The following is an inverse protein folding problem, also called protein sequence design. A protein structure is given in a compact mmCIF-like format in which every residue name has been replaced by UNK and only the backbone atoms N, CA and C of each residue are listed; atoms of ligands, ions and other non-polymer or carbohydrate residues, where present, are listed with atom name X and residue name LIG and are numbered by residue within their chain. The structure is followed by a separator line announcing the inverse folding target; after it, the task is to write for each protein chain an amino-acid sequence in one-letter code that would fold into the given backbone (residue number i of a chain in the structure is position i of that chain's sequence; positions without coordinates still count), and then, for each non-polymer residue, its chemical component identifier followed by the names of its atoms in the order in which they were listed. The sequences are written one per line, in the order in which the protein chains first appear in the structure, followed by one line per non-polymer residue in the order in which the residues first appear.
data_IF_025103317480
#
_entry.id   IF_025103317480
#
_cell.length_a   1.000
_cell.length_b   1.000
_cell.length_c   1.000
_cell.angle_alpha   90.00
_cell.angle_beta   90.00
_cell.angle_gamma   90.00
#
_symmetry.space_group_name_H-M   'P 1'
#
loop_
_entity.id
_entity.type
_entity.pdbx_description
1 polymer ?
#
# COMPACT_ATOMS: atom_id res chain seq x y z
N UNK A 1 -16.37 -2.16 14.94
CA UNK A 1 -16.32 -3.92 14.47
C UNK A 1 -14.74 -3.59 13.53
N UNK A 2 -15.41 -3.07 12.43
CA UNK A 2 -14.07 -2.73 11.40
C UNK A 2 -12.84 -1.78 12.05
N UNK A 3 -13.21 -1.10 12.48
CA UNK A 3 -12.25 0.15 13.17
C UNK A 3 -11.59 -0.74 14.47
N UNK A 4 -11.83 -2.01 15.36
CA UNK A 4 -11.37 -2.47 15.99
C UNK A 4 -10.16 -3.44 15.34
N UNK A 5 -10.81 -4.21 14.14
CA UNK A 5 -10.01 -5.33 13.81
C UNK A 5 -8.97 -4.98 12.44
N UNK A 6 -9.34 -3.81 12.02
CA UNK A 6 -8.25 -2.83 10.79
C UNK A 6 -7.62 -1.31 12.20
N UNK A 7 -7.51 -1.68 12.91
CA UNK A 7 -6.68 -0.85 13.56
C UNK A 7 -5.25 -0.54 13.55
N UNK A 8 -5.09 0.66 13.52
CA UNK A 8 -3.92 1.21 13.03
C UNK A 8 -2.48 0.25 14.03
N UNK A 9 -2.49 -0.15 15.34
CA UNK A 9 -1.72 -0.76 15.83
C UNK A 9 -1.16 -1.70 14.91
N UNK A 10 -2.41 -2.68 14.57
CA UNK A 10 -2.16 -3.82 13.71
C UNK A 10 -1.16 -4.26 12.69
N UNK A 11 -1.09 -2.54 12.08
CA UNK A 11 0.15 -2.32 10.27
C UNK A 11 1.30 -2.24 10.91
N UNK A 12 1.93 -2.88 11.72
CA UNK A 12 3.33 -2.98 12.20
C UNK A 12 4.32 -1.38 12.14
N UNK A 13 3.20 -0.44 12.62
CA UNK A 13 3.40 0.59 12.75
C UNK A 13 5.07 1.24 13.06
N UNK A 14 5.27 2.84 13.09
CA UNK A 14 6.34 3.52 13.41
C UNK A 14 5.72 4.25 14.18
N UNK A 15 5.92 4.86 15.68
CA UNK A 15 5.46 5.30 16.59
C UNK A 15 6.27 5.97 17.50
N UNK A 16 5.76 7.06 18.02
CA UNK A 16 6.30 7.34 19.88
C UNK A 16 5.04 7.97 20.43
N UNK A 17 4.71 8.05 21.68
CA UNK A 17 3.77 8.38 22.67
C UNK A 17 3.08 9.38 21.80
N UNK A 18 2.99 10.25 21.44
CA UNK A 18 2.43 10.98 20.56
C UNK A 18 1.37 11.10 19.13
N UNK A 19 2.60 10.59 18.49
CA UNK A 19 2.54 10.32 16.91
C UNK A 19 2.57 8.90 16.39
N UNK A 20 1.90 8.91 15.02
CA UNK A 20 2.68 8.07 14.12
C UNK A 20 3.62 8.76 13.27
N UNK A 21 4.34 7.63 12.59
CA UNK A 21 5.15 7.81 11.73
C UNK A 21 5.28 7.12 9.89
N UNK A 22 4.55 8.01 9.11
CA UNK A 22 4.53 6.92 7.71
C UNK A 22 5.50 7.67 6.87
N UNK A 23 6.05 6.81 6.14
CA UNK A 23 6.85 6.44 5.05
C UNK A 23 6.31 7.38 3.97
N UNK A 24 7.09 7.96 3.11
CA UNK A 24 6.87 8.54 1.95
C UNK A 24 8.25 8.59 0.86
N UNK A 25 8.21 7.90 -0.06
CA UNK A 25 9.00 7.67 -0.86
C UNK A 25 8.19 9.19 -2.02
N UNK A 26 9.78 10.00 -1.93
CA UNK A 26 9.51 11.66 -2.86
C UNK A 26 9.00 10.66 -4.20
N UNK A 27 8.03 11.19 -5.04
CA UNK A 27 7.42 10.82 -6.23
C UNK A 27 8.32 11.60 -7.19
N UNK A 28 7.80 11.30 -8.34
CA UNK A 28 8.57 12.54 -9.44
C UNK A 28 8.25 13.58 -9.70
N UNK A 29 7.10 13.95 -9.12
CA UNK A 29 6.91 15.29 -8.72
C UNK A 29 6.92 16.42 -7.56
N UNK A 30 7.28 15.68 -6.57
CA UNK A 30 7.74 16.46 -5.50
C UNK A 30 9.46 16.19 -5.90
N UNK A 31 10.33 15.37 -6.12
CA UNK A 31 11.39 15.60 -6.44
C UNK A 31 11.67 17.06 -7.70
N UNK A 32 11.00 16.93 -8.67
CA UNK A 32 10.77 18.28 -9.10
C UNK A 32 10.50 19.39 -8.99
N UNK A 33 9.70 19.69 -7.42
CA UNK A 33 9.96 20.67 -6.84
C UNK A 33 10.56 20.81 -6.26
N UNK A 34 11.21 19.71 -5.73
CA UNK A 34 13.01 20.31 -4.72
C UNK A 34 13.58 20.50 -5.39
N UNK A 35 14.06 20.08 -6.70
CA UNK A 35 15.23 20.30 -7.58
C UNK A 35 14.87 22.16 -8.08
N UNK A 36 13.88 22.12 -8.31
CA UNK A 36 13.44 23.91 -8.75
C UNK A 36 13.10 24.85 -7.58
N UNK A 37 13.42 24.23 -6.48
CA UNK A 37 13.13 25.41 -5.40
C UNK A 37 11.68 25.69 -5.04
N UNK A 38 11.13 25.10 -5.34
CA UNK A 38 9.39 25.80 -5.67
C UNK A 38 8.80 25.33 -3.70
N UNK A 39 9.46 23.82 -3.36
CA UNK A 39 8.94 23.67 -2.15
C UNK A 39 10.12 23.64 -0.47
N UNK A 40 11.17 24.29 -1.14
CA UNK A 40 12.56 24.10 -0.12
C UNK A 40 12.48 25.55 0.67
N UNK A 41 13.15 25.36 1.75
CA UNK A 41 13.54 26.73 2.01
C UNK A 41 14.75 27.10 1.91
N UNK A 42 15.41 28.76 2.77
CA UNK A 42 16.82 28.80 2.39
C UNK A 42 17.73 27.87 2.70
N UNK A 43 17.79 27.11 3.64
CA UNK A 43 18.52 26.74 4.28
C UNK A 43 18.35 24.88 3.09
N UNK A 44 17.90 24.58 2.49
CA UNK A 44 17.34 22.97 1.51
C UNK A 44 16.64 22.25 2.15
N UNK A 45 16.08 22.52 3.39
CA UNK A 45 15.06 21.74 3.90
C UNK A 45 13.73 21.77 3.20
N UNK A 46 13.18 20.73 3.18
CA UNK A 46 11.56 20.34 2.57
C UNK A 46 10.52 21.54 3.70
N UNK A 47 9.92 22.28 2.59
CA UNK A 47 8.85 23.18 3.51
C UNK A 47 7.25 22.24 3.25
N UNK A 48 7.11 22.31 2.44
CA UNK A 48 6.03 21.17 1.66
C UNK A 48 5.90 20.46 1.21
N UNK A 49 5.20 18.85 1.07
CA UNK A 49 4.52 18.22 -0.02
C UNK A 49 3.41 18.74 -0.47
N UNK A 50 3.16 18.95 -1.79
CA UNK A 50 2.02 19.54 -2.33
C UNK A 50 1.24 18.36 -2.89
N UNK A 51 -0.20 18.16 -2.89
CA UNK A 51 -0.71 17.27 -3.76
C UNK A 51 -0.34 17.18 -5.31
N UNK A 52 -0.80 16.04 -6.01
CA UNK A 52 -1.16 16.41 -7.08
C UNK A 52 -1.95 17.57 -7.98
N UNK A 53 -3.08 17.93 -7.30
CA UNK A 53 -4.26 18.37 -7.68
C UNK A 53 -3.90 19.97 -7.61
N UNK A 54 -3.03 20.54 -6.47
CA UNK A 54 -2.72 21.94 -6.76
C UNK A 54 -1.30 21.80 -7.55
N UNK A 55 -0.25 21.12 -8.46
CA UNK A 55 0.26 20.64 -9.85
C UNK A 55 -0.82 21.01 -11.16
N UNK A 56 -2.25 20.87 -10.94
CA UNK A 56 -3.02 20.30 -12.12
C UNK A 56 -3.09 21.99 -12.80
N UNK A 57 -2.69 21.46 -14.04
CA UNK A 57 -2.43 23.05 -14.65
C UNK A 57 -3.82 22.99 -15.53
N UNK A 58 -5.24 21.93 -15.86
CA UNK A 58 -6.57 22.18 -15.95
C UNK A 58 -7.65 22.12 -14.76
N UNK A 59 -8.53 22.46 -15.71
CA UNK A 59 -9.90 22.19 -14.44
C UNK A 59 -9.96 21.19 -13.56
N UNK A 60 -9.71 20.75 -12.36
CA UNK A 60 -9.47 19.84 -11.41
C UNK A 60 -11.10 18.83 -11.56
N UNK A 61 -11.35 17.53 -11.11
CA UNK A 61 -12.63 17.06 -11.12
C UNK A 61 -12.41 17.46 -9.58
N UNK A 62 -11.59 17.21 -8.52
CA UNK A 62 -11.77 17.97 -7.07
C UNK A 62 -11.42 19.00 -6.53
N UNK A 63 -12.49 19.64 -5.84
CA UNK A 63 -12.03 21.06 -5.58
C UNK A 63 -11.03 20.34 -4.33
N UNK A 64 -10.15 21.84 -3.78
CA UNK A 64 -9.35 22.09 -2.85
C UNK A 64 -9.97 21.80 -1.12
N UNK A 65 -11.11 22.30 -1.17
CA UNK A 65 -11.64 22.57 0.23
C UNK A 65 -12.82 21.01 0.17
N UNK A 66 -13.06 20.41 -0.86
CA UNK A 66 -13.86 18.92 -0.77
C UNK A 66 -13.14 18.34 0.55
N UNK A 67 -14.15 17.31 1.31
CA UNK A 67 -14.10 15.82 2.00
C UNK A 67 -13.20 15.10 1.33
N UNK A 68 -12.48 14.53 1.76
CA UNK A 68 -11.94 12.92 0.84
C UNK A 68 -13.47 12.22 0.39
N UNK A 69 -13.23 11.64 -0.74
CA UNK A 69 -14.62 10.73 -1.21
C UNK A 69 -14.36 8.95 -1.48
N UNK A 70 -14.75 8.03 -1.29
CA UNK A 70 -14.55 7.29 -1.70
C UNK A 70 -14.28 7.03 -3.08
N UNK A 71 -14.44 7.87 -4.29
CA UNK A 71 -14.55 8.11 -5.49
C UNK A 71 -12.91 8.96 -5.54
N UNK A 72 -12.76 9.51 -4.87
CA UNK A 72 -11.05 10.25 -5.12
C UNK A 72 -10.08 9.61 -4.43
N UNK A 73 -10.32 9.01 -3.40
CA UNK A 73 -9.05 7.66 -2.44
C UNK A 73 -8.96 6.73 -4.01
N UNK A 74 -10.31 6.07 -4.43
CA UNK A 74 -10.38 4.81 -5.60
C UNK A 74 -9.33 5.90 -6.74
N UNK A 75 -9.69 6.79 -7.33
CA UNK A 75 -9.13 7.65 -8.22
C UNK A 75 -7.80 7.88 -7.97
N UNK A 76 -7.07 7.58 -6.98
CA UNK A 76 -5.85 8.31 -6.63
C UNK A 76 -5.21 7.18 -6.45
N UNK A 77 -5.66 5.70 -5.82
CA UNK A 77 -4.98 4.51 -6.19
C UNK A 77 -5.09 3.07 -7.15
N UNK A 78 -6.29 3.51 -8.06
CA UNK A 78 -6.16 2.74 -9.00
C UNK A 78 -5.08 2.50 -10.29
N UNK A 79 -5.24 1.43 -11.39
CA UNK A 79 -4.28 1.40 -11.82
C UNK A 79 -4.24 2.63 -12.34
N UNK A 80 -3.16 3.17 -12.83
CA UNK A 80 -3.44 4.62 -14.16
C UNK A 80 -4.22 5.40 -13.05
N UNK A 81 -3.67 6.04 -11.62
CA UNK A 81 -3.95 6.94 -11.25
C UNK A 81 -4.85 8.58 -11.79
N UNK A 82 -5.66 9.65 -11.18
CA UNK A 82 -5.88 10.87 -11.23
C UNK A 82 -4.36 11.61 -11.01
N UNK A 83 -4.13 12.62 -11.38
CA UNK A 83 -3.06 13.78 -11.53
C UNK A 83 -4.11 14.93 -10.92
N UNK A 84 -4.88 15.13 -10.10
CA UNK A 84 -6.04 15.98 -9.70
C UNK A 84 -6.61 15.74 -8.22
N UNK A 85 -6.46 14.78 -7.69
CA UNK A 85 -6.62 14.46 -6.66
C UNK A 85 -5.63 15.18 -5.59
N UNK A 86 -6.61 15.36 -4.51
CA UNK A 86 -5.87 16.33 -2.63
C UNK A 86 -4.96 15.00 -2.14
N UNK A 87 -5.01 13.71 -2.73
CA UNK A 87 -4.55 12.89 -2.17
C UNK A 87 -2.78 12.66 -1.81
N UNK A 88 -2.25 12.13 -1.14
CA UNK A 88 -0.98 12.34 -1.09
C UNK A 88 -0.64 10.83 -0.31
N UNK A 89 -0.39 10.02 -1.50
CA UNK A 89 0.21 8.34 -0.79
C UNK A 89 1.43 8.48 -0.01
N UNK A 90 0.95 7.60 1.32
CA UNK A 90 1.97 7.34 2.20
C UNK A 90 1.83 5.72 2.38
N UNK A 91 2.86 4.63 3.49
CA UNK A 91 2.80 3.70 3.50
C UNK A 91 3.14 3.55 5.13
N UNK A 92 3.14 2.40 5.77
CA UNK A 92 3.45 2.11 7.19
C UNK A 92 4.29 1.24 6.82
N UNK A 93 4.98 0.82 6.00
CA UNK A 93 5.94 -0.34 5.60
C UNK A 93 7.59 0.61 4.86
N UNK A 94 8.12 0.46 5.17
CA UNK A 94 9.39 0.70 4.68
C UNK A 94 9.67 0.14 3.32
N UNK A 95 9.30 -1.24 3.14
CA UNK A 95 9.72 -2.01 2.01
C UNK A 95 9.19 -1.67 0.87
N UNK A 96 7.50 -0.79 0.99
CA UNK A 96 6.92 -0.46 0.07
C UNK A 96 7.42 1.36 -0.07
N UNK A 97 7.67 1.83 0.55
CA UNK A 97 8.21 2.77 0.06
C UNK A 97 9.63 2.43 -0.64
N UNK A 98 10.40 2.01 -0.59
CA UNK A 98 12.26 1.27 -0.69
C UNK A 98 12.07 0.78 -2.28
N UNK A 99 10.23 0.14 -2.59
CA UNK A 99 10.15 -0.50 -4.13
C UNK A 99 10.24 0.74 -4.63
N UNK A 100 9.20 1.31 -4.28
CA UNK A 100 8.86 2.62 -4.77
C UNK A 100 9.62 3.66 -5.18
N UNK A 101 10.53 4.14 -4.09
CA UNK A 101 11.86 4.67 -4.26
C UNK A 101 12.90 4.49 -5.11
N UNK A 102 13.42 3.09 -5.45
CA UNK A 102 14.05 2.89 -6.27
C UNK A 102 13.84 2.08 -7.58
N UNK A 103 12.70 1.89 -7.57
CA UNK A 103 12.25 1.26 -8.82
C UNK A 103 11.54 2.26 -9.68
N UNK A 104 10.89 3.25 -9.22
CA UNK A 104 10.06 4.33 -10.22
C UNK A 104 11.03 6.07 -10.41
N UNK A 105 11.42 6.25 -8.90
CA UNK A 105 11.86 7.52 -8.17
C UNK A 105 13.28 7.77 -7.47
N UNK A 106 13.83 8.66 -7.00
CA UNK A 106 15.10 8.92 -6.88
C UNK A 106 15.59 8.64 -5.40
N UNK A 107 15.05 7.57 -4.93
CA UNK A 107 15.54 7.14 -3.79
C UNK A 107 15.45 8.32 -2.45
N UNK A 108 14.84 8.73 -2.66
CA UNK A 108 14.43 10.08 -1.05
C UNK A 108 12.88 9.72 -0.91
N UNK A 109 13.44 9.77 0.55
CA UNK A 109 12.22 9.29 1.20
C UNK A 109 11.70 10.59 2.55
N UNK A 110 11.06 10.84 3.01
CA UNK A 110 10.59 11.67 4.13
C UNK A 110 9.85 10.29 5.09
N UNK A 111 9.88 10.84 6.43
CA UNK A 111 8.66 10.01 7.45
C UNK A 111 7.63 11.51 7.28
N UNK A 112 6.31 11.07 7.41
CA UNK A 112 5.27 12.15 7.81
C UNK A 112 4.94 11.63 9.00
N UNK A 113 4.88 12.61 10.06
CA UNK A 113 4.76 12.69 11.49
C UNK A 113 3.07 13.25 11.44
N UNK A 114 2.07 11.95 12.07
CA UNK A 114 1.03 12.24 12.33
C UNK A 114 0.40 12.04 13.38
N UNK A 115 0.36 13.47 14.39
CA UNK A 115 -0.31 13.28 15.78
C UNK A 115 -1.82 11.88 15.91
N UNK A 116 -1.42 11.10 17.13
CA UNK A 116 -2.50 9.93 16.82
C UNK A 116 -3.96 10.39 16.98
N UNK A 117 -4.46 11.76 17.90
CA UNK A 117 -5.42 12.49 17.81
C UNK A 117 -5.91 13.10 16.12
N UNK A 118 -4.81 13.19 15.19
CA UNK A 118 -5.52 13.56 14.10
C UNK A 118 -5.64 12.43 13.53
N UNK A 119 -4.82 11.24 13.83
CA UNK A 119 -5.38 10.43 12.56
C UNK A 119 -6.74 10.07 12.37
N UNK A 120 -7.20 9.55 10.88
CA UNK A 120 -8.52 9.33 10.88
C UNK A 120 -9.40 10.68 9.96
N UNK A 121 -8.85 11.60 10.57
CA UNK A 121 -8.76 13.43 9.64
C UNK A 121 -8.13 13.92 8.12
N UNK A 122 -7.29 14.10 8.38
CA UNK A 122 -6.31 14.09 7.59
C UNK A 122 -5.70 13.11 6.69
N UNK A 123 -5.50 12.63 7.69
CA UNK A 123 -4.49 10.81 7.55
C UNK A 123 -5.38 9.69 7.53
N UNK A 124 -5.87 8.87 6.91
CA UNK A 124 -6.88 7.63 6.84
C UNK A 124 -5.51 6.56 6.30
N UNK A 125 -6.11 5.51 7.04
CA UNK A 125 -6.04 3.77 6.51
C UNK A 125 -6.38 3.60 4.96
N UNK A 126 -6.28 3.75 3.77
CA UNK A 126 -7.23 4.21 2.77
C UNK A 126 -8.02 2.54 2.82
N UNK A 127 -7.44 1.40 2.26
CA UNK A 127 -8.52 -0.08 2.78
C UNK A 127 -9.63 0.39 3.87
N UNK A 128 -8.96 0.99 4.95
CA UNK A 128 -10.06 0.77 5.88
C UNK A 128 -11.42 1.85 5.20
N UNK A 129 -10.97 3.01 5.17
CA UNK A 129 -11.72 3.79 4.64
C UNK A 129 -12.62 3.40 3.67
N UNK A 130 -11.85 3.24 2.52
CA UNK A 130 -12.83 2.21 1.12
C UNK A 130 -13.74 1.79 1.99
N UNK A 131 -13.27 0.59 2.54
CA UNK A 131 -14.36 -0.58 3.21
C UNK A 131 -15.52 0.49 4.08
N UNK A 132 -14.95 1.27 4.97
CA UNK A 132 -15.91 2.12 5.64
C UNK A 132 -17.05 2.82 4.25
N UNK A 133 -17.02 3.49 3.40
CA UNK A 133 -17.57 4.07 2.44
C UNK A 133 -18.40 3.01 1.87
N UNK A 134 -17.88 1.64 1.20
CA UNK A 134 -18.24 1.37 1.04
C UNK A 134 -19.77 0.67 1.59
N UNK A 135 -19.23 0.11 2.79
CA UNK A 135 -20.30 -0.34 3.89
C UNK A 135 -21.21 0.91 4.18
N UNK A 136 -21.13 2.00 4.08
CA UNK A 136 -22.28 3.24 4.08
C UNK A 136 -22.95 2.81 2.62
N UNK A 137 -22.35 2.91 1.89
CA UNK A 137 -23.12 3.10 0.52
C UNK A 137 -23.84 1.74 0.00
N UNK A 138 -23.92 0.76 1.10
CA UNK A 138 -24.60 -0.38 0.94
C UNK A 138 -26.06 -0.31 1.63
N UNK A 139 -25.57 0.87 2.61
CA UNK A 139 -26.63 0.60 3.94
C UNK A 139 -27.48 1.80 3.11
N UNK A 140 -27.06 2.60 2.18
CA UNK A 140 -28.24 3.85 1.70
C UNK A 140 -28.61 3.25 -0.11
N UNK A 141 -28.08 2.20 -0.23
CA UNK A 141 -29.31 1.18 -1.28
C UNK A 141 -30.23 0.29 -0.45
N UNK A 142 -29.62 0.11 0.79
CA UNK A 142 -30.81 -0.79 1.88
C UNK A 142 -31.90 0.24 2.25
N UNK A 143 -31.60 1.17 2.63
CA UNK A 143 -32.59 2.58 3.41
C UNK A 143 -33.77 2.71 2.07
N UNK A 144 -32.94 3.36 0.72
CA UNK A 144 -33.45 3.85 0.03
C UNK A 144 -34.52 2.65 -0.78
N UNK A 145 -34.78 1.62 -0.20
CA UNK A 145 -35.63 0.12 -0.90
C UNK A 145 -34.95 -0.10 -2.46
N UNK A 146 -33.55 0.23 -2.74
CA UNK A 146 -33.23 -0.48 -3.94
C UNK A 146 -32.46 -1.03 -3.89
N UNK A 147 -32.82 -2.27 -2.77
CA UNK A 147 -31.97 -3.51 -3.31
C UNK A 147 -33.39 -4.68 -2.91
N UNK A 148 -33.49 -5.64 -3.31
CA UNK A 148 -34.44 -6.90 -3.26
C UNK A 148 -34.24 -6.83 -1.73
N UNK A 149 -35.53 -8.04 -1.09
CA UNK A 149 -35.91 -8.74 0.03
C UNK A 149 -34.99 -9.72 0.34
N UNK A 150 -34.70 -10.39 -0.77
CA UNK A 150 -33.93 -11.53 -1.18
C UNK A 150 -32.37 -11.16 -1.44
N UNK A 151 -31.85 -10.00 -1.56
CA UNK A 151 -30.59 -9.56 -1.09
C UNK A 151 -30.06 -9.39 0.25
N UNK A 152 -31.04 -8.58 0.06
CA UNK A 152 -30.95 -7.80 1.83
C UNK A 152 -30.55 -9.07 2.95
N UNK A 153 -31.30 -10.39 2.54
CA UNK A 153 -31.22 -11.43 3.15
C UNK A 153 -30.20 -12.14 3.36
N UNK A 154 -29.66 -12.00 1.95
CA UNK A 154 -28.35 -12.55 2.00
C UNK A 154 -27.05 -11.50 2.15
N UNK A 155 -27.05 -10.50 2.53
CA UNK A 155 -26.32 -9.28 2.87
C UNK A 155 -25.90 -9.48 4.63
N UNK A 156 -27.02 -9.66 5.05
CA UNK A 156 -27.65 -9.79 6.45
C UNK A 156 -26.43 -11.22 6.98
N UNK A 157 -26.87 -12.70 5.85
CA UNK A 157 -26.42 -14.03 6.25
C UNK A 157 -24.99 -13.53 6.43
N UNK A 158 -24.14 -13.15 5.31
CA UNK A 158 -22.79 -13.07 5.15
C UNK A 158 -21.72 -11.66 5.99
N UNK A 159 -22.85 -11.03 7.28
CA UNK A 159 -22.57 -10.55 7.76
C UNK A 159 -22.19 -11.44 9.63
N UNK A 160 -23.29 -12.33 9.09
CA UNK A 160 -22.88 -13.01 10.68
C UNK A 160 -22.35 -14.50 10.09
N UNK A 161 -21.51 -14.41 9.49
CA UNK A 161 -20.49 -15.83 8.92
C UNK A 161 -19.32 -15.08 10.07
N UNK A 162 -18.78 -16.47 10.70
CA UNK A 162 -18.06 -16.29 11.63
C UNK A 162 -16.24 -17.12 11.12
N UNK A 163 -16.44 -17.39 9.88
CA UNK A 163 -14.76 -17.88 9.53
C UNK A 163 -15.27 -17.97 7.59
N UNK A 164 -14.12 -18.25 7.31
CA UNK A 164 -14.13 -18.01 5.67
C UNK A 164 -14.71 -19.00 4.99
N UNK A 165 -14.84 -20.71 5.92
CA UNK A 165 -15.58 -22.04 5.21
C UNK A 165 -16.86 -21.32 6.00
N UNK A 166 -17.78 -21.15 5.91
CA UNK A 166 -18.75 -20.55 6.33
C UNK A 166 -19.01 -19.78 5.25
N UNK A 167 -18.83 -18.22 5.04
CA UNK A 167 -18.64 -17.93 3.98
C UNK A 167 -18.42 -18.45 2.65
N UNK A 168 -17.64 -19.12 2.12
CA UNK A 168 -17.38 -20.13 1.05
C UNK A 168 -18.58 -20.64 0.77
N UNK A 169 -19.50 -21.80 1.93
CA UNK A 169 -20.14 -22.24 1.94
C UNK A 169 -21.44 -21.47 1.65
N UNK A 170 -22.17 -20.48 2.08
CA UNK A 170 -22.70 -19.53 1.75
C UNK A 170 -22.88 -19.14 0.19
N UNK A 171 -21.40 -19.02 -0.02
CA UNK A 171 -21.88 -17.95 -1.40
C UNK A 171 -22.06 -19.12 -2.39
N UNK A 172 -21.79 -20.51 -2.26
CA UNK A 172 -21.81 -21.89 -3.22
C UNK A 172 -23.36 -22.13 -2.95
N UNK A 173 -23.88 -21.92 -1.87
CA UNK A 173 -25.71 -22.07 -1.60
C UNK A 173 -26.49 -20.86 -2.50
N UNK A 174 -25.81 -20.03 -2.25
CA UNK A 174 -26.88 -18.54 -2.91
C UNK A 174 -26.37 -18.72 -4.72
N UNK A 175 -25.71 -19.53 -5.17
CA UNK A 175 -25.06 -19.60 -6.88
C UNK A 175 -26.26 -20.70 -7.05
N UNK A 176 -26.25 -21.97 -6.33
CA UNK A 176 -27.37 -23.22 -6.42
C UNK A 176 -28.56 -23.05 -6.69
N UNK A 177 -28.86 -21.62 -6.16
CA UNK A 177 -30.46 -21.01 -6.11
C UNK A 177 -30.86 -20.09 -7.46
N UNK A 178 -29.53 -19.23 -7.42
CA UNK A 178 -29.47 -18.59 -8.20
C UNK A 178 -29.68 -19.07 -9.96
N UNK A 179 -28.93 -20.46 -10.36
CA UNK A 179 -29.02 -21.10 -11.42
C UNK A 179 -30.22 -22.02 -11.48
N UNK A 180 -31.04 -22.51 -10.60
CA UNK A 180 -32.28 -22.84 -10.68
C UNK A 180 -33.22 -22.49 -11.05
N UNK A 181 -32.93 -21.09 -11.14
CA UNK A 181 -34.26 -20.02 -11.54
C UNK A 181 -33.86 -19.83 -12.88
N UNK A 182 -32.94 -19.80 -13.69
CA UNK A 182 -32.54 -19.54 -15.34
C UNK A 182 -33.10 -21.16 -16.06
N UNK A 183 -34.57 -21.05 -15.91
CA UNK A 183 -35.01 -21.84 -17.76
C UNK A 183 -36.24 -20.73 -17.93
N UNK A 184 -35.76 -20.33 -18.85
CA UNK A 184 -36.30 -19.17 -19.57
C UNK A 184 -36.15 -19.67 -21.03
N UNK A 185 -36.63 -19.99 -21.38
CA UNK A 185 -36.26 -20.37 -23.22
C UNK A 185 -35.96 -19.37 -24.57
N UNK A 186 -36.00 -17.92 -23.64
CA UNK A 186 -35.67 -17.02 -24.59
C UNK A 186 -34.27 -16.34 -24.25
N UNK A 187 -33.89 -16.56 -23.93
CA UNK A 187 -32.28 -16.23 -23.77
C UNK A 187 -31.07 -17.46 -23.82
N UNK A 188 -31.41 -17.37 -25.46
CA UNK A 188 -30.23 -17.90 -26.64
C UNK A 188 -28.43 -17.05 -26.61
N UNK A 189 -27.90 -17.21 -25.38
CA UNK A 189 -26.43 -17.22 -25.54
C UNK A 189 -25.97 -16.03 -24.65
N UNK A 190 -26.76 -15.38 -23.94
CA UNK A 190 -25.40 -15.22 -22.61
C UNK A 190 -25.58 -15.37 -21.31
N UNK A 191 -25.53 -16.69 -20.55
CA UNK A 191 -25.11 -16.83 -19.70
C UNK A 191 -24.68 -15.91 -18.62
N UNK A 192 -25.96 -14.95 -17.79
CA UNK A 192 -25.36 -14.32 -16.57
C UNK A 192 -24.18 -15.30 -15.68
N UNK A 193 -23.73 -15.54 -16.03
CA UNK A 193 -22.07 -16.31 -15.30
C UNK A 193 -22.00 -15.19 -14.06
N UNK A 194 -22.84 -15.44 -12.51
CA UNK A 194 -22.17 -14.58 -11.48
C UNK A 194 -20.86 -14.97 -11.76
N UNK A 195 -20.16 -14.40 -12.38
CA UNK A 195 -18.29 -14.90 -12.38
C UNK A 195 -17.96 -14.18 -10.88
N UNK A 196 -17.56 -15.18 -10.02
CA UNK A 196 -16.87 -14.03 -9.00
C UNK A 196 -15.79 -13.25 -8.74
N UNK A 197 -15.74 -12.71 -7.60
CA UNK A 197 -14.33 -11.61 -7.92
C UNK A 197 -13.35 -13.05 -6.74
N UNK A 198 -13.11 -13.52 -6.97
CA UNK A 198 -11.94 -14.46 -6.83
C UNK A 198 -11.21 -13.38 -5.89
N UNK A 199 -11.76 -13.32 -4.29
CA UNK A 199 -10.84 -13.02 -3.24
C UNK A 199 -9.85 -13.42 -2.68
N UNK A 200 -8.68 -12.64 -3.15
CA UNK A 200 -7.62 -12.72 -2.49
C UNK A 200 -6.45 -12.80 -1.30
N UNK A 201 -5.82 -13.63 -0.16
CA UNK A 201 -5.60 -12.86 0.49
C UNK A 201 -4.57 -12.63 1.09
N UNK A 202 -4.55 -11.29 1.40
CA UNK A 202 -3.46 -10.63 1.41
C UNK A 202 -2.30 -10.68 2.29
N UNK A 203 -1.49 -10.69 2.35
CA UNK A 203 -0.27 -10.91 3.32
C UNK A 203 -0.14 -10.10 4.67
N UNK A 204 -0.27 -8.61 4.23
CA UNK A 204 -0.36 -7.62 5.24
C UNK A 204 -1.37 -7.75 6.16
N UNK A 205 -2.44 -8.96 5.75
CA UNK A 205 -3.33 -8.59 6.72
C UNK A 205 -3.63 -10.03 7.51
N UNK A 206 -3.88 -10.14 8.92
CA UNK A 206 -4.58 -10.94 9.10
C UNK A 206 -5.65 -11.79 9.11
N UNK A 207 -5.38 -13.22 9.49
CA UNK A 207 -7.01 -14.08 9.05
C UNK A 207 -8.41 -13.41 9.28
N UNK A 208 -8.72 -12.91 10.38
CA UNK A 208 -9.71 -11.70 10.36
C UNK A 208 -9.94 -10.53 9.82
N UNK A 209 -8.77 -10.09 9.66
CA UNK A 209 -8.92 -9.28 8.51
C UNK A 209 -9.37 -9.08 7.12
N UNK A 210 -8.53 -10.67 6.46
CA UNK A 210 -8.99 -11.40 5.31
C UNK A 210 -9.95 -11.42 5.03
N UNK A 211 -11.00 -12.15 6.45
CA UNK A 211 -12.12 -12.38 6.41
C UNK A 211 -13.49 -11.11 6.36
N UNK A 212 -13.06 -10.16 6.91
CA UNK A 212 -14.08 -8.44 6.76
C UNK A 212 -13.77 -8.58 5.51
N UNK A 213 -12.74 -8.17 4.90
CA UNK A 213 -12.76 -7.86 3.52
C UNK A 213 -13.51 -8.93 2.39
N UNK A 214 -12.91 -10.20 2.94
CA UNK A 214 -13.59 -10.99 1.86
C UNK A 214 -15.45 -11.27 1.66
N UNK A 215 -15.67 -10.89 3.10
CA UNK A 215 -17.20 -10.47 3.37
C UNK A 215 -17.64 -9.86 2.62
N UNK A 216 -17.29 -8.66 2.41
CA UNK A 216 -17.06 -7.03 1.75
C UNK A 216 -17.26 -7.70 0.14
N UNK A 217 -15.99 -7.82 -0.27
CA UNK A 217 -16.07 -8.72 -1.74
C UNK A 217 -17.48 -9.15 -1.82
N UNK A 218 -18.17 -10.51 -1.23
CA UNK A 218 -19.00 -11.24 -1.26
C UNK A 218 -20.99 -10.44 -1.42
N UNK A 219 -20.80 -9.46 -0.31
CA UNK A 219 -21.32 -8.49 -0.56
C UNK A 219 -21.70 -7.60 -2.08
N UNK A 220 -21.07 -7.38 -2.29
CA UNK A 220 -20.12 -6.63 -3.64
C UNK A 220 -20.77 -7.25 -4.94
N UNK A 221 -21.00 -8.67 -4.64
CA UNK A 221 -20.80 -9.61 -5.67
C UNK A 221 -22.34 -9.66 -6.05
N UNK A 222 -23.37 -9.91 -4.47
CA UNK A 222 -24.40 -10.12 -4.69
C UNK A 222 -24.97 -8.79 -5.34
N UNK A 223 -24.83 -7.35 -5.39
CA UNK A 223 -25.44 -6.10 -5.17
C UNK A 223 -24.82 -5.59 -6.64
N UNK A 224 -26.19 -6.15 -7.59
CA UNK A 224 -25.94 -5.60 -8.95
C UNK A 224 -26.53 -3.87 -9.10
N UNK A 225 -25.73 -3.34 -8.74
CA UNK A 225 -25.83 -2.02 -8.54
C UNK A 225 -23.41 -1.71 -8.32
N UNK A 226 -23.72 -0.38 -9.33
CA UNK A 226 -22.12 0.12 -9.14
C UNK A 226 -22.05 0.85 -7.87
N UNK A 227 -21.14 1.28 -6.82
CA UNK A 227 -20.87 1.63 -5.42
C UNK A 227 -20.36 3.03 -6.09
N UNK A 228 -19.60 2.83 -7.16
CA UNK A 228 -18.91 4.42 -7.83
C UNK A 228 -19.58 4.55 -9.13
N UNK A 229 -20.24 5.42 -9.51
CA UNK A 229 -21.14 5.79 -10.79
C UNK A 229 -19.99 5.10 -11.32
N UNK A 230 -20.16 4.64 -13.04
CA UNK A 230 -19.92 4.10 -13.72
C UNK A 230 -18.35 3.50 -13.72
N UNK A 231 -18.11 2.94 -13.02
CA UNK A 231 -16.77 2.01 -12.26
C UNK A 231 -17.65 0.54 -11.46
N UNK A 232 -16.98 -0.42 -12.44
CA UNK A 232 -17.43 -1.63 -12.09
C UNK A 232 -16.77 -2.05 -10.66
N UNK A 233 -18.20 -2.86 -9.65
CA UNK A 233 -17.35 -3.61 -8.25
C UNK A 233 -16.07 -4.08 -8.18
N UNK A 234 -15.54 -4.99 -9.46
CA UNK A 234 -14.62 -5.48 -9.56
C UNK A 234 -13.29 -4.90 -9.67
N UNK A 235 -13.27 -3.30 -10.33
CA UNK A 235 -12.24 -2.73 -10.50
C UNK A 235 -12.32 -2.14 -8.94
N UNK A 236 -13.43 -1.89 -8.24
CA UNK A 236 -13.44 -1.41 -7.17
C UNK A 236 -12.66 -2.58 -5.88
N UNK A 237 -13.15 -2.82 -6.13
CA UNK A 237 -12.27 -4.61 -4.97
C UNK A 237 -11.29 -4.16 -5.58
N UNK A 238 -10.35 -4.24 -6.88
CA UNK A 238 -9.18 -4.65 -7.40
C UNK A 238 -8.24 -3.29 -6.30
N UNK A 239 -8.94 -2.43 -6.46
CA UNK A 239 -8.36 -1.08 -6.19
C UNK A 239 -7.94 -1.12 -4.29
N UNK A 240 -9.33 -1.76 -4.03
CA UNK A 240 -9.03 -2.11 -2.25
C UNK A 240 -7.89 -3.10 -2.26
N UNK A 241 -7.96 -4.14 -3.39
CA UNK A 241 -6.88 -5.17 -2.70
C UNK A 241 -5.48 -4.30 -3.23
N UNK A 242 -5.23 -3.21 -3.88
CA UNK A 242 -4.01 -2.61 -3.69
C UNK A 242 -3.43 -1.86 -2.87
N UNK A 243 -4.91 -0.87 -2.18
CA UNK A 243 -4.95 -0.22 -1.06
C UNK A 243 -3.90 -1.26 0.04
N UNK A 244 -4.90 -3.01 0.24
CA UNK A 244 -4.41 -3.20 1.49
C UNK A 244 -2.44 -3.84 1.21
N UNK A 245 -2.27 -4.03 -0.12
CA UNK A 245 -1.14 -4.89 -0.50
C UNK A 245 -0.09 -3.72 -0.25
N UNK A 246 0.27 -2.34 -0.57
CA UNK A 246 0.65 -1.24 -0.24
C UNK A 246 0.50 -0.83 1.13
N UNK A 247 -0.01 -1.31 2.35
CA UNK A 247 -0.23 -0.53 3.27
C UNK A 247 -1.11 1.00 3.13
N UNK A 248 -1.57 0.84 2.32
CA UNK A 248 -1.63 2.68 1.61
C UNK A 248 -2.27 3.35 3.30
N UNK A 249 -1.50 4.38 3.30
CA UNK A 249 -2.21 5.31 3.85
C UNK A 249 -2.57 6.96 3.26
N UNK A 250 -3.23 7.52 3.01
CA UNK A 250 -3.85 8.95 2.17
C UNK A 250 -3.57 9.68 3.25
N UNK A 251 -2.79 10.68 2.79
CA UNK A 251 -2.92 12.17 3.83
C UNK A 251 -3.69 13.47 2.68
N UNK A 252 -4.53 13.49 3.13
CA UNK A 252 -5.62 14.75 2.44
C UNK A 252 -5.11 16.27 2.23
N UNK A 253 -4.84 16.47 1.44
CA UNK A 253 -4.16 17.92 1.54
C UNK A 253 -2.63 18.08 1.28
N UNK A 254 -1.78 19.18 1.57
CA UNK A 254 -0.84 19.31 1.09
C UNK A 254 0.37 19.12 2.52
N UNK A 255 1.11 18.19 2.59
CA UNK A 255 2.50 17.78 3.98
C UNK A 255 2.88 19.14 4.30
N UNK A 256 2.57 19.70 5.52
CA UNK A 256 3.21 21.04 6.09
C UNK A 256 4.63 20.76 6.94
N UNK A 257 5.67 21.93 6.61
CA UNK A 257 6.69 21.20 7.33
C UNK A 257 6.85 20.71 8.89
N UNK A 258 5.94 21.02 9.34
CA UNK A 258 5.84 20.74 10.83
C UNK A 258 5.68 19.24 10.90
N UNK A 259 4.81 18.18 9.83
CA UNK A 259 4.59 17.34 9.55
C UNK A 259 5.38 16.29 8.93
N UNK A 260 7.06 16.80 8.39
CA UNK A 260 8.15 16.33 7.62
C UNK A 260 9.14 16.09 8.04
N UNK A 261 9.58 14.92 8.35
CA UNK A 261 11.09 14.53 8.95
C UNK A 261 11.73 14.31 7.85
N UNK A 262 12.86 14.23 7.47
CA UNK A 262 13.77 14.62 6.57
C UNK A 262 14.77 12.83 7.25
N UNK A 263 14.75 11.79 5.77
CA UNK A 263 15.28 10.75 6.33
C UNK A 263 16.18 10.13 5.38
N UNK A 264 17.24 10.07 5.96
CA UNK A 264 18.12 8.90 5.02
C UNK A 264 17.84 8.08 4.28
N UNK A 265 18.28 7.18 2.70
CA UNK A 265 17.44 6.06 2.32
C UNK A 265 17.81 5.05 3.38
N UNK A 266 19.40 5.17 3.79
CA UNK A 266 19.76 4.19 5.04
C UNK A 266 19.36 3.79 6.36
N UNK A 267 18.53 5.01 7.01
CA UNK A 267 17.62 4.40 8.05
C UNK A 267 16.28 3.65 7.38
N UNK A 268 15.92 4.30 6.26
CA UNK A 268 14.58 3.73 5.72
C UNK A 268 15.16 1.59 5.53
N UNK A 269 16.16 1.59 4.85
CA UNK A 269 17.08 0.42 4.62
C UNK A 269 17.01 -0.53 6.39
N UNK A 270 16.93 0.09 7.28
CA UNK A 270 16.90 -0.19 8.71
C UNK A 270 15.94 -0.40 8.92
N UNK A 271 14.65 0.65 8.95
CA UNK A 271 13.36 -0.05 9.34
C UNK A 271 12.61 -0.87 8.69
N UNK A 272 13.27 -0.93 7.35
CA UNK A 272 12.38 -2.02 5.97
C UNK A 272 13.11 -3.54 6.76
N UNK A 273 14.34 -3.75 7.61
CA UNK A 273 14.66 -5.28 7.90
C UNK A 273 13.93 -5.18 9.45
N UNK A 274 13.31 -4.49 10.25
CA UNK A 274 13.34 -4.26 11.47
C UNK A 274 11.55 -4.70 11.06
N UNK A 275 10.95 -4.35 10.22
CA UNK A 275 9.56 -4.44 9.83
C UNK A 275 9.65 -5.83 9.19
N UNK A 276 10.28 -6.83 9.15
CA UNK A 276 10.43 -7.91 8.46
C UNK A 276 10.59 -9.02 9.33
N UNK A 277 10.84 -8.49 11.01
CA UNK A 277 11.21 -9.31 11.81
C UNK A 277 9.90 -10.42 12.39
N UNK A 278 9.74 -11.74 12.66
CA UNK A 278 8.40 -11.89 13.18
C UNK A 278 7.71 -11.69 13.89
N UNK A 279 6.18 -12.21 13.66
CA UNK A 279 5.70 -11.65 14.68
C UNK A 279 5.46 -11.71 15.96
N UNK A 280 6.31 -13.33 16.01
CA UNK A 280 6.43 -13.17 17.79
C UNK A 280 7.47 -12.31 18.60
N UNK A 281 8.38 -11.36 17.71
CA UNK A 281 9.47 -10.56 18.02
C UNK A 281 8.96 -9.13 18.65
N UNK A 282 9.09 -8.69 19.83
CA UNK A 282 8.36 -7.52 19.76
C UNK A 282 9.48 -6.30 19.36
N UNK A 283 9.26 -6.34 18.07
CA UNK A 283 10.34 -5.04 17.32
C UNK A 283 9.97 -3.81 17.82
N UNK A 284 8.95 -3.16 18.88
CA UNK A 284 8.61 -2.04 19.03
C UNK A 284 9.83 -1.09 19.74
N UNK A 285 11.11 -1.54 20.55
CA UNK A 285 12.23 -0.84 21.31
C UNK A 285 13.34 -0.58 20.24
N UNK A 286 13.84 -1.76 19.52
CA UNK A 286 13.89 -1.25 18.64
C UNK A 286 13.87 -0.16 17.19
N UNK A 287 12.40 0.03 16.55
CA UNK A 287 12.35 0.37 16.05
C UNK A 287 12.08 2.46 16.82
N UNK A 288 11.57 2.23 18.00
CA UNK A 288 11.79 3.66 19.04
C UNK A 288 13.36 3.93 18.81
N UNK A 289 13.80 3.24 19.20
CA UNK A 289 15.84 3.49 19.22
C UNK A 289 15.95 3.89 17.94
N UNK A 290 15.78 3.10 16.51
CA UNK A 290 16.22 3.77 15.50
C UNK A 290 15.31 5.52 15.43
N UNK A 291 14.27 5.33 15.16
CA UNK A 291 12.85 6.82 15.44
C UNK A 291 13.80 7.95 16.24
N UNK A 292 14.48 7.78 17.30
CA UNK A 292 14.91 8.50 18.05
C UNK A 292 16.06 9.16 17.95
N UNK A 293 16.96 8.00 16.92
CA UNK A 293 18.45 8.37 15.88
C UNK A 293 17.90 9.22 15.24
N UNK A 294 16.73 9.17 13.88
CA UNK A 294 16.17 9.95 13.18
C UNK A 294 16.11 11.63 13.75
N UNK A 295 14.57 11.56 14.92
CA UNK A 295 14.55 12.73 15.38
C UNK A 295 15.87 13.58 15.92
N UNK A 296 16.49 12.92 16.82
CA UNK A 296 18.16 13.24 17.16
C UNK A 296 19.27 13.96 16.71
N UNK A 297 19.94 12.71 16.07
CA UNK A 297 20.48 12.85 14.99
C UNK A 297 21.00 12.00 13.91
N UNK A 298 20.30 12.22 12.48
CA UNK A 298 20.33 11.98 11.63
C UNK A 298 20.94 11.23 10.77
N UNK A 299 22.27 11.92 11.48
CA UNK A 299 23.90 10.99 11.03
C UNK A 299 23.75 9.41 11.03
N UNK A 300 23.91 8.71 10.00
CA UNK A 300 24.54 7.57 9.62
C UNK A 300 25.18 7.71 8.97
N UNK A 301 25.99 6.48 8.65
CA UNK A 301 27.46 6.52 7.34
C UNK A 301 26.67 5.91 6.22
N UNK A 302 26.31 7.06 5.03
CA UNK A 302 26.21 7.02 3.71
C UNK A 302 26.40 5.80 2.87
N UNK A 303 25.99 5.08 1.92
CA UNK A 303 26.65 4.38 1.38
C UNK A 303 26.26 4.28 -0.32
N UNK A 304 27.07 4.19 -1.15
CA UNK A 304 26.64 4.47 -2.52
C UNK A 304 27.04 2.93 -2.74
N UNK A 305 25.50 2.57 -3.29
CA UNK A 305 25.66 1.19 -3.98
C UNK A 305 25.94 0.97 -5.56
N UNK A 306 25.80 2.25 -6.12
CA UNK A 306 26.42 2.18 -7.46
C UNK A 306 27.56 2.38 -7.61
N UNK A 307 28.12 2.84 -6.78
CA UNK A 307 30.11 2.51 -6.54
C UNK A 307 30.86 1.59 -6.26
N UNK A 308 29.74 0.55 -6.63
CA UNK A 308 30.38 -0.73 -5.92
C UNK A 308 30.76 -1.47 -7.54
N UNK A 309 32.23 -1.30 -7.32
CA UNK A 309 32.41 -1.81 -8.85
C UNK A 309 32.73 -3.63 -8.76
N UNK A 310 31.45 -4.22 -9.46
CA UNK A 310 31.52 -5.93 -9.82
C UNK A 310 32.63 -6.34 -10.41
N UNK A 311 33.59 -6.83 -9.80
CA UNK A 311 35.36 -6.90 -10.41
C UNK A 311 34.31 -7.92 -12.20
N UNK A 312 34.82 -7.30 -13.09
CA UNK A 312 34.52 -7.86 -14.46
C UNK A 312 35.18 -9.13 -14.56
N UNK A 313 36.39 -9.56 -14.21
CA UNK A 313 37.37 -10.92 -14.33
C UNK A 313 37.00 -11.89 -13.02
N UNK A 314 35.97 -12.04 -12.29
CA UNK A 314 35.31 -12.81 -11.49
C UNK A 314 33.94 -13.31 -11.36
N UNK A 315 32.91 -11.82 -12.31
CA UNK A 315 31.99 -12.00 -11.76
C UNK A 315 30.98 -12.46 -13.38
N UNK A 316 29.97 -13.22 -12.79
CA UNK A 316 29.06 -13.86 -13.89
C UNK A 316 28.64 -12.37 -15.27
N UNK A 317 29.01 -12.60 -16.54
CA UNK A 317 28.43 -12.05 -17.39
C UNK A 317 27.32 -12.29 -18.29
N UNK A 318 26.44 -12.09 -19.16
CA UNK A 318 25.88 -13.10 -19.97
C UNK A 318 26.19 -13.79 -20.85
N UNK A 319 27.45 -13.03 -21.49
CA UNK A 319 28.32 -13.93 -22.13
C UNK A 319 28.85 -15.10 -21.60
N UNK A 320 29.69 -14.73 -20.04
CA UNK A 320 30.57 -16.04 -19.50
C UNK A 320 29.11 -17.07 -19.38
N UNK A 321 27.91 -16.92 -19.06
CA UNK A 321 26.55 -17.84 -19.15
C UNK A 321 26.56 -18.41 -19.80
N UNK A 322 26.40 -17.54 -21.03
CA UNK A 322 26.31 -18.58 -22.46
C UNK A 322 27.68 -19.33 -22.53
N UNK A 323 28.48 -19.01 -22.55
CA UNK A 323 29.70 -19.90 -22.69
C UNK A 323 29.78 -21.22 -21.35
N UNK A 324 29.66 -20.37 -20.13
CA UNK A 324 29.48 -21.74 -19.26
C UNK A 324 28.49 -22.91 -19.93
N UNK A 325 27.02 -22.70 -19.95
CA UNK A 325 25.93 -23.30 -20.64
C UNK A 325 25.92 -24.03 -21.73
N UNK A 326 27.47 -23.62 -22.76
CA UNK A 326 27.40 -24.17 -24.18
C UNK A 326 26.62 -23.86 -24.80
N UNK A 327 26.14 -22.81 -24.74
CA UNK A 327 24.37 -22.23 -25.37
C UNK A 327 23.41 -22.83 -25.30
N UNK A 328 23.28 -23.76 -23.99
CA UNK A 328 21.84 -24.44 -23.59
C UNK A 328 20.76 -23.64 -23.01
N UNK A 329 21.32 -22.34 -22.65
CA UNK A 329 20.05 -21.48 -22.34
C UNK A 329 19.80 -19.95 -22.94
N UNK A 330 18.56 -19.90 -23.71
CA UNK A 330 18.68 -18.86 -23.81
C UNK A 330 19.42 -17.22 -23.81
N UNK A 331 19.58 -16.58 -24.72
CA UNK A 331 20.06 -14.99 -24.76
C UNK A 331 19.61 -14.36 -23.63
N UNK A 332 17.82 -14.19 -23.16
CA UNK A 332 16.98 -13.93 -22.88
C UNK A 332 17.15 -14.78 -21.05
N UNK A 333 17.04 -15.56 -21.01
CA UNK A 333 17.44 -16.70 -20.19
C UNK A 333 18.35 -15.87 -19.48
N UNK A 334 19.57 -16.09 -20.18
CA UNK A 334 20.88 -15.65 -19.41
C UNK A 334 21.05 -14.25 -18.76
N UNK A 335 20.47 -13.28 -19.51
CA UNK A 335 20.02 -11.78 -19.03
C UNK A 335 19.26 -11.53 -17.81
N UNK A 336 18.13 -12.33 -17.75
CA UNK A 336 17.00 -12.54 -16.76
C UNK A 336 17.90 -13.20 -15.55
N UNK A 337 18.78 -14.28 -15.94
CA UNK A 337 19.26 -14.93 -14.49
C UNK A 337 20.77 -13.73 -14.24
N UNK A 338 21.33 -13.28 -14.92
CA UNK A 338 21.92 -11.80 -14.40
C UNK A 338 21.64 -10.88 -13.14
N UNK A 339 20.14 -10.28 -14.05
CA UNK A 339 19.54 -9.51 -13.23
C UNK A 339 19.40 -10.36 -11.79
N UNK A 340 19.25 -10.92 -11.74
CA UNK A 340 18.18 -11.77 -10.74
C UNK A 340 19.75 -12.06 -9.99
N UNK A 341 20.58 -12.59 -10.46
CA UNK A 341 22.38 -12.84 -9.64
C UNK A 341 22.93 -11.30 -8.91
N UNK A 342 22.50 -9.88 -9.74
CA UNK A 342 22.89 -8.70 -9.55
C UNK A 342 21.82 -8.30 -8.49
N UNK A 343 20.37 -8.56 -8.54
CA UNK A 343 20.05 -7.98 -7.40
C UNK A 343 20.03 -8.54 -5.76
N UNK A 344 20.02 -9.99 -6.02
CA UNK A 344 20.57 -10.55 -4.93
C UNK A 344 21.95 -9.92 -4.55
N UNK A 345 22.60 -10.14 -4.67
CA UNK A 345 24.32 -8.89 -4.53
C UNK A 345 24.18 -8.35 -4.02
N UNK A 346 22.96 -7.08 -4.28
CA UNK A 346 23.00 -5.88 -4.00
C UNK A 346 21.91 -5.75 -2.97
N UNK A 347 21.24 -6.34 -2.63
CA UNK A 347 20.29 -6.66 -1.02
C UNK A 347 21.07 -7.16 -0.50
N UNK A 348 22.20 -8.27 -0.94
CA UNK A 348 22.82 -8.75 0.64
C UNK A 348 23.79 -7.89 1.20
N UNK A 349 24.17 -6.66 -0.15
CA UNK A 349 25.36 -5.74 0.33
C UNK A 349 24.20 -4.40 1.48
N UNK A 350 22.88 -4.46 1.28
CA UNK A 350 22.04 -3.92 1.56
C UNK A 350 21.75 -3.90 3.11
N UNK A 351 21.55 -5.41 3.20
CA UNK A 351 21.42 -6.05 4.54
C UNK A 351 22.65 -5.62 5.45
N UNK A 352 24.07 -6.32 5.10
CA UNK A 352 24.72 -5.73 5.78
C UNK A 352 25.42 -4.20 6.28
N UNK A 353 24.90 -3.64 5.52
CA UNK A 353 25.13 -2.00 5.33
C UNK A 353 24.25 -1.62 6.60
N UNK A 354 22.70 -1.91 6.85
CA UNK A 354 21.56 -1.42 7.12
C UNK A 354 21.71 -2.22 8.70
N UNK A 355 22.23 -3.63 8.78
CA UNK A 355 22.99 -3.99 10.41
C UNK A 355 23.72 -3.43 10.63
N UNK A 356 24.57 -2.91 9.96
CA UNK A 356 26.13 -2.03 10.71
C UNK A 356 25.48 -0.51 11.35
N UNK A 357 24.08 0.11 10.48
CA UNK A 357 24.04 1.40 10.99
C UNK A 357 23.41 0.93 12.07
N UNK A 358 22.55 -0.40 11.95
CA UNK A 358 21.42 -0.51 13.76
C UNK A 358 22.88 -0.67 14.46
N UNK A 359 23.87 -1.56 14.09
CA UNK A 359 24.77 -1.72 15.53
C UNK A 359 25.34 0.00 15.82
N UNK A 360 25.67 0.91 14.98
CA UNK A 360 25.98 2.28 15.57
C UNK A 360 24.63 2.73 16.03
N UNK A 361 23.61 2.64 15.58
CA UNK A 361 22.07 3.68 16.21
C UNK A 361 22.05 2.57 17.66
N UNK A 362 22.09 1.74 17.43
CA UNK A 362 21.91 0.83 19.10
C UNK A 362 23.04 1.08 20.44
N UNK A 363 23.85 1.42 19.48
CA UNK A 363 25.70 1.40 20.27
C UNK A 363 25.92 0.03 20.52
N UNK A 364 25.78 -0.97 19.64
CA UNK A 364 25.64 -2.58 19.92
C UNK A 364 25.74 -3.14 20.92
N UNK A 365 24.20 -2.80 21.73
CA UNK A 365 23.87 -2.82 22.84
C UNK A 365 23.08 -4.31 22.47
N UNK A 366 23.01 -5.17 23.37
CA UNK A 366 22.49 -6.62 22.74
C UNK A 366 21.34 -6.81 23.60
N UNK A 367 21.00 -6.01 24.32
CA UNK A 367 19.60 -5.57 24.98
C UNK A 367 18.49 -5.18 24.13
N UNK A 368 18.50 -4.40 23.22
CA UNK A 368 18.15 -3.62 22.21
C UNK A 368 18.07 -4.25 20.45
#
# INVERSE_FOLDING_TARGET
MLDDIFNIENFNIISDEDNYYFFRALNNADNFDIDNYITVGENGNILTIRTDRSRYDKTPKYKEDATLSLEEIFDHIKVHHRTDTNCISLSSNANVSLLYGREYYKDKYVLVKVPKKEFGQKVVNAGLYMMNQIQDKINEFINNGELSNEAISYLNSIDNVKSKQELDNLINSIKKVSQSDFYDDFEKGINYNFSETNSINYMALTDAQNLEKDKLVAKLDIINKNIIPNVSNRFLIQTLGNAFSSLELTHYGSINKNEIVEISKEFVDVFSLIQQLSSNYDSTPLKNEVLRSVLTNNNIKSFDYDSYEINKDTDYTVDKMYELTNGSVSYQDAINMYKKSFYLSKSKLRTLNAVNNLKVITNNNPSI
#
